data_IF_868829478797
#
_entry.id   IF_868829478797
#
_cell.length_a   1.000
_cell.length_b   1.000
_cell.length_c   1.000
_cell.angle_alpha   90.00
_cell.angle_beta   90.00
_cell.angle_gamma   90.00
#
_symmetry.space_group_name_H-M   'P 1'
#
loop_
_entity.id
_entity.type
_entity.pdbx_description
1 polymer ?
#
# COMPACT_ATOMS: atom_id res chain seq x y z
N UNK A 1 18.61 -4.24 25.57
CA UNK A 1 17.99 -3.50 24.19
C UNK A 1 17.83 -4.03 23.22
N UNK A 2 17.73 -6.10 23.16
CA UNK A 2 17.28 -6.21 21.68
C UNK A 2 15.56 -6.04 21.57
N UNK A 3 14.62 -6.67 22.84
CA UNK A 3 13.36 -6.30 23.20
C UNK A 3 12.79 -4.78 22.68
N UNK A 4 13.49 -4.01 23.14
CA UNK A 4 12.89 -2.16 22.90
C UNK A 4 13.21 -2.08 21.36
N UNK A 5 13.63 -2.76 20.71
CA UNK A 5 13.96 -2.69 18.86
C UNK A 5 13.34 -2.82 18.11
N UNK A 6 12.27 -4.11 18.95
CA UNK A 6 11.63 -4.78 18.37
C UNK A 6 9.77 -4.41 18.90
N UNK A 7 9.69 -3.76 19.87
CA UNK A 7 7.98 -3.24 20.15
C UNK A 7 8.25 -2.03 18.83
N UNK A 8 9.01 -1.34 18.57
CA UNK A 8 9.73 0.21 18.24
C UNK A 8 8.53 -0.13 17.12
N UNK A 9 8.76 -0.94 15.66
CA UNK A 9 8.04 -1.01 14.92
C UNK A 9 6.52 -1.70 14.84
N UNK A 10 6.03 -1.88 15.75
CA UNK A 10 4.38 -2.67 15.78
C UNK A 10 4.01 -0.96 15.78
N UNK A 11 4.44 0.10 16.84
CA UNK A 11 3.87 0.95 16.67
C UNK A 11 3.03 1.68 15.59
N UNK A 12 3.94 2.02 14.60
CA UNK A 12 4.09 2.77 12.89
C UNK A 12 3.58 2.13 12.08
N UNK A 13 3.44 0.24 12.54
CA UNK A 13 2.54 -0.55 11.67
C UNK A 13 0.70 -0.72 12.12
N UNK A 14 0.42 -0.49 13.46
CA UNK A 14 -0.74 -0.24 13.75
C UNK A 14 -1.25 1.34 13.53
N UNK A 15 -0.49 2.47 13.43
CA UNK A 15 -0.74 3.62 12.94
C UNK A 15 -1.04 3.57 12.10
N UNK A 16 -0.50 2.84 10.39
CA UNK A 16 -0.57 2.49 9.39
C UNK A 16 -2.02 1.81 8.83
N UNK A 17 -2.25 0.67 9.73
CA UNK A 17 -3.42 -0.17 9.41
C UNK A 17 -4.73 1.38 10.12
N UNK A 18 -4.61 1.70 11.06
CA UNK A 18 -5.69 2.92 11.32
C UNK A 18 -5.38 3.24 10.47
N UNK A 19 -4.76 3.75 9.28
CA UNK A 19 -4.46 5.04 8.62
C UNK A 19 -5.90 4.37 6.92
N UNK A 20 -4.93 3.10 6.69
CA UNK A 20 -5.53 2.25 5.50
C UNK A 20 -7.32 2.08 5.88
N UNK A 21 -7.16 2.01 6.86
CA UNK A 21 -8.81 1.56 7.83
C UNK A 21 -10.03 3.08 7.33
N UNK A 22 -9.62 3.86 7.67
CA UNK A 22 -10.28 5.37 7.74
C UNK A 22 -9.62 5.93 6.34
N UNK A 23 -9.20 5.02 5.56
CA UNK A 23 -9.01 5.52 3.85
C UNK A 23 -10.05 4.88 2.81
N UNK A 24 -10.19 3.74 3.36
CA UNK A 24 -11.13 2.59 3.08
C UNK A 24 -12.41 2.81 3.00
N UNK A 25 -12.75 3.55 4.29
CA UNK A 25 -14.09 3.86 4.66
C UNK A 25 -14.63 5.23 3.88
N UNK A 26 -13.90 6.05 3.05
CA UNK A 26 -14.45 6.70 2.01
C UNK A 26 -15.25 6.67 1.15
N UNK A 27 -16.13 7.13 0.69
CA UNK A 27 -17.02 6.75 -0.72
C UNK A 27 -16.37 7.75 -2.00
N UNK A 28 -16.02 7.25 -2.88
CA UNK A 28 -15.46 7.96 -4.07
C UNK A 28 -15.86 8.87 -4.49
N UNK A 29 -16.96 9.23 -4.61
CA UNK A 29 -17.63 10.07 -5.29
C UNK A 29 -17.87 11.50 -3.83
N UNK A 30 -17.60 11.29 -2.47
CA UNK A 30 -16.85 12.46 -1.84
C UNK A 30 -15.64 13.16 -2.34
N UNK A 31 -15.86 14.60 -2.94
CA UNK A 31 -14.75 15.72 -3.12
C UNK A 31 -13.82 15.37 -1.93
N UNK A 32 -13.91 14.90 -0.73
CA UNK A 32 -13.07 15.32 0.42
C UNK A 32 -11.97 14.07 0.21
N UNK A 33 -12.10 12.74 -0.64
CA UNK A 33 -11.24 11.73 -0.66
C UNK A 33 -9.88 12.20 -1.32
N UNK A 34 -8.95 11.47 -0.91
CA UNK A 34 -7.34 11.93 -1.08
C UNK A 34 -7.11 12.03 -2.70
N UNK A 35 -7.37 10.70 -2.87
CA UNK A 35 -7.14 9.95 -4.42
C UNK A 35 -7.91 10.77 -5.30
N UNK A 36 -8.77 11.25 -4.70
CA UNK A 36 -9.40 12.46 -6.57
C UNK A 36 -8.48 13.69 -6.23
N UNK A 37 -8.51 14.38 -4.98
CA UNK A 37 -7.38 15.75 -4.94
C UNK A 37 -6.33 15.40 -5.87
N UNK A 38 -5.81 13.87 -5.60
CA UNK A 38 -4.21 13.63 -6.30
C UNK A 38 -4.65 13.87 -7.57
N UNK A 39 -6.17 12.83 -8.13
CA UNK A 39 -6.34 13.07 -9.50
C UNK A 39 -6.69 14.07 -9.78
N UNK A 40 -7.15 15.12 -9.26
CA UNK A 40 -7.62 16.47 -9.84
C UNK A 40 -6.19 17.47 -10.08
N UNK A 41 -5.64 17.33 -9.27
CA UNK A 41 -4.54 18.12 -9.83
C UNK A 41 -3.34 17.39 -11.01
N UNK A 42 -3.16 16.32 -10.88
CA UNK A 42 -2.68 15.65 -12.22
C UNK A 42 -3.59 16.19 -13.38
N UNK A 43 -4.71 16.25 -13.46
CA UNK A 43 -5.61 17.00 -14.73
C UNK A 43 -5.35 17.80 -14.83
N UNK A 44 -5.67 18.93 -13.67
CA UNK A 44 -5.51 20.32 -13.89
C UNK A 44 -3.91 20.61 -14.29
N UNK A 45 -2.85 20.17 -14.41
CA UNK A 45 -1.38 19.94 -14.92
C UNK A 45 -1.42 19.14 -16.84
N UNK A 46 -2.34 18.03 -16.69
CA UNK A 46 -2.22 17.82 -18.02
C UNK A 46 -3.11 19.09 -18.88
N UNK A 47 -4.21 19.90 -18.31
CA UNK A 47 -5.18 20.45 -19.16
C UNK A 47 -3.94 21.56 -19.32
N UNK A 48 -3.50 22.32 -18.47
CA UNK A 48 -2.36 23.32 -18.62
C UNK A 48 -1.79 23.15 -19.83
N UNK A 49 -1.25 21.96 -20.18
CA UNK A 49 -0.30 21.38 -20.81
C UNK A 49 -1.17 21.31 -22.42
N UNK A 50 -2.34 20.94 -22.43
CA UNK A 50 -3.42 20.45 -23.71
C UNK A 50 -4.39 21.66 -24.31
N UNK A 51 -4.56 22.89 -23.59
CA UNK A 51 -5.42 24.12 -23.04
C UNK A 51 -6.80 23.39 -23.58
N UNK A 52 -7.30 22.24 -22.84
CA UNK A 52 -8.40 22.26 -22.97
C UNK A 52 -9.28 22.66 -21.78
N UNK A 53 -11.02 22.10 -22.08
CA UNK A 53 -11.96 22.95 -20.87
C UNK A 53 -12.45 22.28 -20.63
N UNK A 54 -13.16 22.77 -19.45
CA UNK A 54 -13.82 22.04 -18.10
C UNK A 54 -14.57 21.26 -18.51
N UNK A 55 -15.02 20.31 -19.18
CA UNK A 55 -15.71 19.49 -19.89
C UNK A 55 -14.41 18.46 -20.05
N UNK A 56 -13.31 18.38 -20.54
CA UNK A 56 -12.24 18.06 -20.74
C UNK A 56 -11.89 17.80 -19.73
N UNK A 57 -11.58 17.81 -18.86
CA UNK A 57 -10.74 18.10 -17.58
C UNK A 57 -11.82 17.05 -16.30
N UNK A 58 -13.01 17.20 -16.14
CA UNK A 58 -14.30 16.92 -15.72
C UNK A 58 -14.20 15.31 -16.37
N UNK A 59 -14.04 14.80 -17.65
CA UNK A 59 -13.93 13.25 -18.29
C UNK A 59 -12.75 12.78 -18.16
N UNK A 60 -11.72 13.50 -17.88
CA UNK A 60 -10.32 13.01 -17.62
C UNK A 60 -10.20 12.54 -15.82
N UNK A 61 -10.48 13.45 -15.38
CA UNK A 61 -11.04 12.97 -13.24
C UNK A 61 -11.70 11.83 -13.73
N UNK A 62 -12.52 11.73 -14.19
CA UNK A 62 -13.48 10.34 -13.73
C UNK A 62 -13.06 8.94 -14.41
N UNK A 63 -12.47 8.87 -15.77
CA UNK A 63 -11.50 8.46 -16.31
C UNK A 63 -10.08 7.73 -15.42
N UNK A 64 -9.77 8.47 -15.15
CA UNK A 64 -8.32 8.64 -14.15
C UNK A 64 -8.49 8.11 -12.29
N UNK A 65 -9.74 9.01 -11.60
CA UNK A 65 -9.84 8.32 -10.51
C UNK A 65 -9.58 6.88 -9.97
N UNK A 66 -10.76 6.00 -10.88
CA UNK A 66 -9.97 4.91 -10.33
C UNK A 66 -8.63 4.57 -10.44
N UNK A 67 -8.27 4.62 -11.21
CA UNK A 67 -7.05 4.01 -11.67
C UNK A 67 -5.87 4.46 -10.35
N UNK A 68 -5.79 6.13 -10.01
CA UNK A 68 -5.33 6.54 -9.07
C UNK A 68 -5.38 5.55 -7.60
N UNK A 69 -6.81 5.37 -7.50
CA UNK A 69 -7.03 4.89 -6.15
C UNK A 69 -6.67 3.72 -5.64
N UNK A 70 -6.82 3.06 -7.16
CA UNK A 70 -6.22 1.29 -6.89
C UNK A 70 -4.39 1.35 -6.90
N UNK A 71 -3.92 2.44 -7.51
CA UNK A 71 -2.32 2.89 -7.17
C UNK A 71 -2.33 2.80 -5.94
N UNK A 72 -3.18 4.18 -5.17
CA UNK A 72 -2.88 4.12 -3.99
C UNK A 72 -3.10 3.21 -3.01
N UNK A 73 -4.19 2.43 -2.77
CA UNK A 73 -4.54 1.41 -1.93
C UNK A 73 -3.21 0.04 -2.35
N UNK A 74 -2.71 -0.54 -3.53
CA UNK A 74 -1.25 -0.50 -4.07
C UNK A 74 0.15 -0.43 -3.12
N UNK A 75 0.02 0.83 -3.01
CA UNK A 75 1.28 1.66 -2.27
C UNK A 75 0.67 1.51 -0.48
N UNK A 76 -0.52 1.59 -0.40
CA UNK A 76 -0.88 1.00 0.88
C UNK A 76 -0.54 -0.37 1.91
N UNK A 77 -0.96 -1.22 0.81
CA UNK A 77 -0.65 -2.51 1.24
C UNK A 77 1.22 -3.29 1.10
N UNK A 78 1.88 -2.56 -0.01
CA UNK A 78 3.38 -2.37 0.28
C UNK A 78 4.09 -2.01 1.67
N UNK A 79 3.26 -0.81 1.93
CA UNK A 79 4.17 -0.10 2.75
C UNK A 79 3.36 -0.94 4.13
N UNK A 80 2.36 -1.65 4.68
CA UNK A 80 1.70 -2.36 4.99
C UNK A 80 2.92 -3.53 5.40
N UNK A 81 3.27 -4.06 4.31
CA UNK A 81 4.08 -5.62 3.93
C UNK A 81 5.26 -5.38 4.86
N UNK A 82 5.95 -3.99 4.34
CA UNK A 82 7.21 -3.56 4.69
C UNK A 82 7.41 -3.30 6.18
N UNK A 83 6.49 -2.61 7.26
CA UNK A 83 6.16 -2.21 8.20
C UNK A 83 6.04 -3.51 9.10
N UNK A 84 5.39 -4.92 8.83
CA UNK A 84 5.08 -5.98 9.16
C UNK A 84 6.82 -6.59 9.03
N UNK A 85 6.63 -6.64 8.21
CA UNK A 85 8.51 -7.10 7.82
C UNK A 85 9.60 -6.83 8.76
N UNK A 86 9.37 -5.61 8.67
CA UNK A 86 10.52 -5.10 9.74
C UNK A 86 10.03 -5.40 11.32
N UNK A 87 9.00 -5.53 11.47
CA UNK A 87 8.52 -5.79 12.61
C UNK A 87 8.54 -7.32 13.37
N UNK A 88 8.72 -8.13 12.29
CA UNK A 88 8.88 -9.69 12.14
C UNK A 88 10.03 -10.16 12.27
N UNK A 89 11.00 -9.43 11.76
CA UNK A 89 12.51 -9.54 11.50
C UNK A 89 13.15 -9.39 12.88
N UNK A 90 12.19 -8.24 13.47
CA UNK A 90 12.99 -8.19 15.05
C UNK A 90 12.68 -9.72 16.36
N UNK A 91 11.92 -10.36 15.80
CA UNK A 91 11.36 -11.91 16.34
C UNK A 91 11.41 -13.09 15.88
N UNK A 92 12.18 -13.03 14.77
CA UNK A 92 11.80 -14.42 13.71
C UNK A 92 13.23 -14.30 12.57
N UNK A 93 13.19 -15.33 11.76
CA UNK A 93 14.24 -15.38 10.89
C UNK A 93 13.67 -14.74 9.59
N UNK A 94 14.15 -14.01 8.50
CA UNK A 94 13.75 -12.83 7.66
C UNK A 94 12.79 -14.12 6.79
N UNK A 95 13.10 -15.17 6.41
CA UNK A 95 12.17 -16.27 5.52
C UNK A 95 10.85 -16.34 6.13
N UNK A 96 10.80 -16.36 7.10
CA UNK A 96 9.60 -16.44 8.53
C UNK A 96 8.63 -14.83 8.81
N UNK A 97 9.48 -14.08 8.56
CA UNK A 97 9.07 -12.99 8.40
C UNK A 97 8.71 -12.46 7.68
N UNK A 98 8.78 -12.90 6.36
CA UNK A 98 8.45 -12.59 5.05
C UNK A 98 7.14 -12.69 4.99
N UNK A 99 6.80 -14.81 5.10
CA UNK A 99 5.78 -15.48 5.13
C UNK A 99 4.76 -14.79 5.81
N UNK A 100 4.90 -14.27 7.19
CA UNK A 100 3.91 -13.60 8.17
C UNK A 100 3.66 -12.43 7.93
N UNK A 101 4.41 -11.92 7.14
CA UNK A 101 3.98 -10.30 6.53
C UNK A 101 2.76 -10.46 5.42
N UNK A 102 3.36 -11.41 4.33
CA UNK A 102 2.43 -11.99 3.11
C UNK A 102 0.82 -12.02 4.19
N UNK A 103 0.92 -13.18 4.64
CA UNK A 103 -0.13 -13.68 5.70
C UNK A 103 -1.04 -12.81 5.88
N UNK A 104 -0.43 -11.61 6.52
CA UNK A 104 -1.32 -10.41 7.36
C UNK A 104 -1.65 -9.65 6.59
N UNK A 105 -0.48 -9.27 5.71
CA UNK A 105 -1.36 -8.06 4.80
C UNK A 105 -2.39 -9.00 3.96
N UNK A 106 -2.19 -10.06 3.41
CA UNK A 106 -3.49 -10.56 2.80
C UNK A 106 -4.69 -10.89 3.33
N UNK A 107 -4.85 -11.29 4.40
CA UNK A 107 -5.91 -10.99 5.63
C UNK A 107 -6.11 -9.99 6.06
N UNK A 108 -5.62 -8.91 5.93
CA UNK A 108 -5.87 -7.42 6.11
C UNK A 108 -6.43 -6.93 4.98
N UNK A 109 -6.42 -7.16 4.03
CA UNK A 109 -7.00 -6.95 2.37
C UNK A 109 -8.23 -7.42 2.58
N UNK A 110 -8.48 -8.86 2.41
CA UNK A 110 -9.57 -9.38 3.16
C UNK A 110 -10.56 -8.86 3.82
N UNK A 111 -10.04 -8.33 5.06
CA UNK A 111 -10.85 -7.26 5.92
C UNK A 111 -11.36 -6.17 6.17
N UNK A 112 -10.54 -5.47 4.61
CA UNK A 112 -10.68 -4.56 4.31
C UNK A 112 -11.89 -4.51 3.09
N UNK A 113 -12.17 -5.13 2.47
CA UNK A 113 -13.15 -5.43 1.03
C UNK A 113 -14.22 -5.78 2.08
N UNK A 114 -14.04 -6.60 3.03
CA UNK A 114 -15.43 -6.80 3.88
C UNK A 114 -16.09 -5.66 4.30
N UNK A 115 -14.77 -4.62 5.18
CA UNK A 115 -15.34 -3.38 5.55
C UNK A 115 -15.97 -2.24 4.53
N UNK A 116 -15.64 -2.55 3.21
CA UNK A 116 -16.12 -1.75 2.38
C UNK A 116 -17.73 -1.73 2.09
N UNK A 117 -17.93 -3.41 2.54
CA UNK A 117 -18.97 -3.58 2.18
C UNK A 117 -20.36 -2.86 3.05
N UNK A 118 -20.18 -2.61 3.99
CA UNK A 118 -20.42 -1.89 5.15
C UNK A 118 -20.91 -0.01 4.44
N UNK A 119 -19.69 0.46 3.60
CA UNK A 119 -20.12 1.20 3.01
C UNK A 119 -20.63 1.64 2.19
N UNK A 120 -22.14 2.42 2.03
CA UNK A 120 -23.28 2.63 0.90
C UNK A 120 -22.63 2.72 -0.52
N UNK A 121 -22.51 2.25 -1.47
CA UNK A 121 -22.46 2.44 -2.52
C UNK A 121 -21.07 1.51 -3.14
N UNK A 122 -20.59 0.80 -2.39
CA UNK A 122 -19.24 0.06 -2.12
C UNK A 122 -19.99 -1.10 -2.34
N UNK A 123 -19.18 -1.94 -3.53
CA UNK A 123 -19.71 -3.87 -3.56
C UNK A 123 -18.13 -4.20 -2.69
N UNK A 124 -17.75 -4.94 -2.48
CA UNK A 124 -16.55 -5.82 -2.15
C UNK A 124 -16.09 -6.97 -2.98
N UNK A 125 -15.22 -6.56 -3.90
CA UNK A 125 -14.62 -7.56 -4.81
C UNK A 125 -13.34 -7.93 -4.82
N UNK A 126 -13.28 -9.36 -5.05
CA UNK A 126 -12.13 -9.99 -4.53
C UNK A 126 -11.02 -9.94 -5.62
N UNK A 127 -11.43 -9.02 -6.50
CA UNK A 127 -10.19 -8.67 -7.55
C UNK A 127 -9.71 -7.39 -7.39
N UNK A 128 -10.21 -7.07 -5.83
CA UNK A 128 -9.59 -5.32 -5.12
C UNK A 128 -8.77 -6.16 -4.40
N UNK A 129 -8.82 -7.19 -3.64
CA UNK A 129 -7.95 -7.68 -2.26
C UNK A 129 -6.47 -8.33 -4.10
N UNK A 130 -7.05 -8.70 -4.92
CA UNK A 130 -5.99 -9.24 -5.41
C UNK A 130 -4.89 -8.26 -6.55
N UNK A 131 -5.57 -6.91 -6.69
CA UNK A 131 -4.87 -5.81 -7.32
C UNK A 131 -4.06 -4.88 -5.74
N UNK A 132 -4.27 -5.19 -4.72
CA UNK A 132 -3.85 -4.64 -3.43
C UNK A 132 -2.54 -5.55 -3.00
N UNK A 133 -2.60 -6.99 -3.82
CA UNK A 133 -1.76 -7.59 -2.99
C UNK A 133 -0.70 -7.59 -4.37
N UNK A 134 -0.53 -7.17 -5.43
CA UNK A 134 0.13 -6.66 -6.63
C UNK A 134 1.40 -5.75 -5.67
N UNK A 135 0.56 -4.72 -4.97
CA UNK A 135 1.33 -4.12 -4.36
C UNK A 135 2.58 -4.78 -3.33
N UNK A 136 2.06 -5.82 -2.73
CA UNK A 136 2.54 -6.54 -1.43
C UNK A 136 3.46 -6.93 -2.46
N UNK A 137 3.01 -7.86 -3.52
CA UNK A 137 4.24 -9.04 -4.44
C UNK A 137 5.27 -7.52 -4.82
N UNK A 138 5.10 -6.50 -5.10
CA UNK A 138 6.38 -5.77 -5.65
C UNK A 138 7.28 -5.45 -4.11
N UNK A 139 6.78 -5.07 -3.43
CA UNK A 139 7.92 -5.13 -1.85
C UNK A 139 8.21 -6.15 -1.55
N UNK A 140 7.61 -7.58 -1.89
CA UNK A 140 8.25 -8.55 -1.73
C UNK A 140 9.89 -8.78 -2.38
N UNK A 141 9.40 -8.64 -3.96
CA UNK A 141 10.59 -8.61 -4.66
C UNK A 141 11.97 -7.40 -4.37
N UNK A 142 11.56 -6.18 -3.95
CA UNK A 142 12.56 -5.43 -3.42
C UNK A 142 13.18 -6.06 -2.16
N UNK A 143 12.25 -6.39 -1.27
CA UNK A 143 13.01 -7.28 -0.12
C UNK A 143 14.16 -8.27 -0.78
N UNK A 144 13.54 -9.08 -1.15
CA UNK A 144 14.23 -9.95 -1.86
C UNK A 144 15.75 -9.74 -2.42
N UNK A 145 15.50 -8.75 -3.48
CA UNK A 145 16.85 -7.96 -3.69
C UNK A 145 17.55 -7.65 -2.43
N UNK A 146 17.34 -6.69 -1.75
CA UNK A 146 17.55 -6.20 -1.14
C UNK A 146 18.37 -7.26 0.06
N UNK A 147 18.06 -8.36 0.64
CA UNK A 147 18.38 -9.03 1.02
C UNK A 147 19.67 -9.71 0.49
N UNK A 148 19.53 -10.09 -0.78
CA UNK A 148 20.30 -10.89 -1.38
C UNK A 148 21.56 -9.97 -1.51
N UNK A 149 21.54 -8.74 -2.05
CA UNK A 149 22.41 -7.79 -2.02
C UNK A 149 23.35 -7.76 -0.61
N UNK A 150 22.57 -7.88 0.54
CA UNK A 150 23.18 -7.62 2.08
C UNK A 150 23.83 -8.83 2.53
N UNK A 151 23.68 -9.89 2.05
CA UNK A 151 24.16 -11.26 1.77
C UNK A 151 25.92 -11.35 1.10
N UNK A 152 25.87 -11.11 -0.23
CA UNK A 152 26.52 -10.97 -0.74
C UNK A 152 28.32 -10.11 -0.18
N UNK A 153 27.29 -8.22 -0.06
CA UNK A 153 28.15 -7.85 0.70
C UNK A 153 28.59 -8.32 2.28
N UNK A 154 28.00 -9.64 2.96
CA UNK A 154 28.70 -9.77 4.08
C UNK A 154 29.27 -10.46 3.88
N UNK A 155 29.18 -11.40 2.80
CA UNK A 155 30.10 -12.69 3.03
C UNK A 155 31.96 -12.39 2.14
N UNK A 156 31.52 -11.07 1.35
CA UNK A 156 32.85 -10.49 0.69
C UNK A 156 33.53 -9.59 2.10
N UNK A 157 32.67 -9.35 2.92
CA UNK A 157 33.56 -8.65 4.64
C UNK A 157 34.01 -9.58 5.21
N UNK A 158 33.49 -10.70 5.34
CA UNK A 158 33.96 -12.01 6.23
C UNK A 158 35.26 -13.21 5.40
N UNK A 159 35.65 -12.46 4.45
CA UNK A 159 37.06 -13.42 3.56
C UNK A 159 38.04 -11.87 3.23
N UNK A 160 37.86 -11.13 4.20
CA UNK A 160 39.22 -9.87 4.52
C UNK A 160 39.29 -9.91 5.57
#
# INVERSE_FOLDING_TARGET
MKIFRSYFWYVPTIIWMITIFNMSGQVASTSQGFSLRVTQKIVNVIEIVRDGDEEDAEHLTNMLHPYVRKAAHMNEYAILYTLLLLSFCASTIVTRAMFYSILVSFVYACTDEFHQTFVSLRSGDFIDVCIDMTGVMAAVTVSLFVYSAWQLHRAKRNRE
#
